data_IF_873004752893
#
_entry.id   IF_873004752893
#
_cell.length_a   1.000
_cell.length_b   1.000
_cell.length_c   1.000
_cell.angle_alpha   90.00
_cell.angle_beta   90.00
_cell.angle_gamma   90.00
#
_symmetry.space_group_name_H-M   'P 1'
#
loop_
_entity.id
_entity.type
_entity.pdbx_description
1 polymer ?
#
# COMPACT_ATOMS: atom_id res chain seq x y z
N UNK A 1 -1.70 -1.21 10.60
CA UNK A 1 -2.36 -1.84 9.37
C UNK A 1 -1.35 -0.44 8.81
N UNK A 2 0.31 -0.49 7.99
CA UNK A 2 0.92 0.07 7.08
C UNK A 2 0.41 0.21 6.03
N UNK A 3 0.58 1.16 5.34
CA UNK A 3 0.29 1.25 3.55
C UNK A 3 0.65 0.34 2.64
N UNK A 4 1.81 0.32 2.67
CA UNK A 4 3.35 0.07 1.96
C UNK A 4 3.70 -1.39 2.42
N UNK A 5 3.77 -1.41 3.57
CA UNK A 5 5.00 -2.74 4.28
C UNK A 5 3.87 -3.77 4.73
N UNK A 6 2.45 -3.47 5.07
CA UNK A 6 1.30 -4.92 5.48
C UNK A 6 0.86 -5.24 3.85
N UNK A 7 0.44 -7.06 4.60
CA UNK A 7 -0.56 -7.42 3.50
C UNK A 7 -1.67 -7.13 3.67
N UNK A 8 -1.96 -5.95 3.38
CA UNK A 8 -3.59 -5.73 3.33
C UNK A 8 -3.92 -5.44 1.57
N UNK A 9 -3.57 -5.68 0.19
CA UNK A 9 -4.27 -5.38 -1.05
C UNK A 9 -4.02 -6.80 -1.11
N UNK A 10 -5.42 -7.72 -1.08
CA UNK A 10 -5.26 -9.41 -1.89
C UNK A 10 -4.24 -9.75 -1.00
N UNK A 11 -3.69 -9.73 0.00
CA UNK A 11 -2.92 -10.66 1.07
C UNK A 11 -1.29 -9.83 0.71
N UNK A 12 -1.25 -9.12 -0.29
CA UNK A 12 -0.04 -8.75 -0.10
C UNK A 12 0.26 -7.37 0.17
N UNK A 13 1.59 -6.42 0.31
CA UNK A 13 2.57 -5.69 0.78
C UNK A 13 2.54 -5.22 -0.69
N UNK A 14 1.99 -3.51 -1.00
CA UNK A 14 2.28 -3.13 -1.58
C UNK A 14 3.98 -2.49 -2.40
N UNK A 15 4.78 -2.58 -1.17
CA UNK A 15 6.22 -3.07 -1.42
C UNK A 15 6.67 -4.37 -2.40
N UNK A 16 5.84 -5.45 -1.85
CA UNK A 16 6.20 -6.46 -2.95
C UNK A 16 5.36 -6.74 -4.58
N UNK A 17 4.67 -5.64 -4.92
CA UNK A 17 3.60 -5.60 -5.32
C UNK A 17 4.47 -4.33 -6.59
N UNK A 18 5.19 -3.22 -5.71
CA UNK A 18 5.64 -2.30 -6.33
C UNK A 18 7.17 -1.98 -5.78
N UNK A 19 8.07 -2.85 -5.85
CA UNK A 19 8.87 -2.52 -5.23
C UNK A 19 10.17 -0.87 -5.72
N UNK A 20 9.79 -0.84 -6.69
CA UNK A 20 10.64 0.75 -7.01
C UNK A 20 10.07 1.83 -6.97
N UNK A 21 8.92 2.11 -6.75
CA UNK A 21 7.79 2.59 -6.38
C UNK A 21 8.12 3.25 -4.96
N UNK A 22 7.79 1.97 -3.93
CA UNK A 22 8.00 1.87 -2.81
C UNK A 22 9.76 2.25 -2.35
N UNK A 23 10.42 1.63 -3.22
CA UNK A 23 11.90 2.97 -2.60
C UNK A 23 11.89 4.05 -3.43
N UNK A 24 11.29 4.69 -4.13
CA UNK A 24 10.81 6.47 -4.20
C UNK A 24 10.19 7.16 -3.21
N UNK A 25 9.80 6.13 -2.29
CA UNK A 25 9.36 6.62 -1.03
C UNK A 25 10.37 6.79 0.49
N UNK A 26 10.18 8.02 0.83
CA UNK A 26 10.64 8.39 2.13
C UNK A 26 10.76 7.01 2.91
N UNK A 27 11.46 6.57 3.72
CA UNK A 27 11.18 5.36 5.00
C UNK A 27 10.50 5.69 5.93
N UNK A 28 10.44 7.04 6.50
CA UNK A 28 9.55 7.49 7.34
C UNK A 28 8.11 7.53 7.02
N UNK A 29 7.74 8.16 5.98
CA UNK A 29 6.38 8.11 5.57
C UNK A 29 6.07 6.47 4.87
N UNK A 30 7.08 5.61 4.38
CA UNK A 30 6.84 4.63 4.48
C UNK A 30 5.69 3.55 5.83
N UNK A 31 6.84 3.97 7.04
CA UNK A 31 6.26 3.71 8.24
C UNK A 31 5.51 4.13 9.06
N UNK A 32 4.85 5.34 8.43
CA UNK A 32 3.94 5.68 9.54
C UNK A 32 2.64 6.21 8.81
N UNK A 33 2.33 6.11 7.26
CA UNK A 33 1.43 6.01 6.50
C UNK A 33 0.50 4.64 6.66
N UNK A 34 -0.47 4.95 7.60
CA UNK A 34 -1.53 3.80 7.60
C UNK A 34 -2.38 4.07 6.03
N UNK A 35 -3.17 2.06 5.90
CA UNK A 35 -4.15 2.15 4.98
C UNK A 35 -5.19 3.54 4.96
N UNK A 36 -6.09 3.22 6.12
CA UNK A 36 -6.92 4.45 6.14
C UNK A 36 -6.50 6.16 5.53
N UNK A 37 -4.98 6.54 6.24
CA UNK A 37 -4.79 7.48 5.55
C UNK A 37 -4.18 7.52 4.30
N UNK A 38 -3.64 6.28 3.95
CA UNK A 38 -3.06 6.67 2.08
C UNK A 38 -4.04 6.59 1.08
N UNK A 39 -5.28 5.89 1.36
CA UNK A 39 -6.41 5.52 0.60
C UNK A 39 -7.43 7.13 1.07
N UNK A 40 -7.31 7.64 1.85
CA UNK A 40 -7.97 8.99 1.93
C UNK A 40 -7.24 9.85 1.35
N UNK A 41 -8.37 10.66 0.43
CA UNK A 41 -7.67 11.56 -0.69
C UNK A 41 -6.17 11.48 -1.38
N UNK A 42 -6.13 10.06 -1.55
CA UNK A 42 -4.73 9.48 -2.83
C UNK A 42 -3.45 10.12 -1.84
N UNK A 43 -3.40 10.00 -0.32
CA UNK A 43 -1.89 10.81 -0.13
C UNK A 43 -1.33 10.04 0.31
N UNK A 44 -1.10 8.51 0.03
CA UNK A 44 -0.19 8.03 -0.32
C UNK A 44 0.93 8.51 -1.55
N UNK A 45 0.32 8.97 -2.59
CA UNK A 45 0.69 9.74 -3.96
C UNK A 45 1.93 10.85 -2.98
N UNK A 46 1.16 11.82 -2.33
CA UNK A 46 2.26 12.85 -2.14
C UNK A 46 3.58 12.05 -1.25
N UNK A 47 3.67 10.67 -1.00
CA UNK A 47 4.98 10.51 -0.21
C UNK A 47 6.02 10.14 -1.70
N UNK A 48 6.15 10.14 -2.85
CA UNK A 48 6.76 10.02 -3.53
C UNK A 48 7.66 10.86 -3.95
N UNK A 49 9.09 10.64 -3.86
CA UNK A 49 9.87 11.63 -3.56
C UNK A 49 10.98 11.52 -4.24
N UNK A 50 11.28 10.30 -4.49
CA UNK A 50 12.61 9.57 -5.56
C UNK A 50 12.26 10.09 -7.34
N UNK A 51 13.17 9.50 -7.79
CA UNK A 51 13.24 10.26 -9.36
C UNK A 51 11.94 9.16 -9.95
N UNK A 52 11.38 10.07 -11.07
CA UNK A 52 10.49 9.86 -11.73
C UNK A 52 10.59 8.32 -12.43
N UNK A 53 11.81 7.06 -12.91
CA UNK A 53 12.12 6.58 -13.48
C UNK A 53 10.51 6.05 -14.51
N UNK A 54 11.19 5.33 -15.51
CA UNK A 54 9.49 4.81 -16.11
C UNK A 54 9.50 3.37 -15.58
N UNK A 55 9.88 3.35 -14.54
CA UNK A 55 9.56 1.83 -13.91
C UNK A 55 8.53 2.24 -12.67
N UNK A 56 9.14 3.29 -12.27
CA UNK A 56 8.40 4.39 -11.09
C UNK A 56 6.85 4.37 -11.69
N UNK A 57 6.73 4.89 -12.31
CA UNK A 57 5.69 5.40 -13.35
C UNK A 57 4.76 3.83 -13.77
N UNK A 58 5.04 3.18 -14.02
CA UNK A 58 4.38 1.90 -14.32
C UNK A 58 4.12 1.37 -13.16
N UNK A 59 5.06 1.24 -12.00
CA UNK A 59 4.15 0.73 -10.98
C UNK A 59 3.38 1.62 -10.07
N UNK A 60 3.49 3.12 -10.23
CA UNK A 60 2.34 3.67 -9.72
C UNK A 60 0.96 3.28 -10.53
N UNK A 61 1.20 3.23 -11.96
CA UNK A 61 0.11 2.82 -12.25
C UNK A 61 -0.64 1.39 -11.64
N UNK A 62 -0.23 0.76 -12.13
CA UNK A 62 -0.13 -0.72 -11.28
C UNK A 62 -0.97 -0.75 -9.97
N UNK A 63 -0.51 0.32 -9.09
CA UNK A 63 -0.79 0.31 -7.62
C UNK A 63 -2.36 0.92 -7.94
N UNK A 64 -2.19 2.22 -8.71
CA UNK A 64 -3.77 3.31 -8.28
C UNK A 64 -4.05 1.81 -9.48
N UNK A 65 -4.44 1.14 -10.15
CA UNK A 65 -5.33 0.44 -10.69
C UNK A 65 -5.99 -0.56 -9.52
N UNK A 66 -5.33 -1.41 -8.73
CA UNK A 66 -5.50 -1.71 -7.98
C UNK A 66 -6.06 -1.50 -6.81
N UNK A 67 -6.05 -0.48 -6.16
CA UNK A 67 -6.88 0.70 -5.57
C UNK A 67 -8.03 1.20 -5.78
N UNK A 68 -8.53 1.56 -7.30
CA UNK A 68 -9.85 2.59 -7.84
C UNK A 68 -10.54 1.90 -7.43
N UNK A 69 -11.00 0.37 -7.16
CA UNK A 69 -12.00 0.27 -6.79
C UNK A 69 -12.06 -0.02 -5.13
N UNK A 70 -11.43 0.11 -4.43
CA UNK A 70 -11.50 0.06 -3.16
C UNK A 70 -11.65 0.94 -2.01
N UNK A 71 -13.41 0.81 -1.63
CA UNK A 71 -13.47 1.70 -0.73
C UNK A 71 -13.29 1.40 1.12
N UNK A 72 -12.73 1.84 1.85
CA UNK A 72 -12.76 1.36 3.35
C UNK A 72 -14.58 1.90 3.86
N UNK A 73 -15.11 0.55 3.80
CA UNK A 73 -16.54 0.77 5.03
C UNK A 73 -16.08 1.57 6.00
N UNK A 74 -16.83 2.12 6.28
CA UNK A 74 -16.43 2.73 7.63
C UNK A 74 -16.93 2.76 8.72
N UNK A 75 -18.39 1.65 8.70
CA UNK A 75 -19.35 0.98 9.71
C UNK A 75 -18.72 -0.34 9.88
N UNK A 76 -17.39 -1.00 8.96
CA UNK A 76 -16.99 -2.53 9.26
C UNK A 76 -15.66 -2.18 9.97
N UNK A 77 -15.80 -3.21 10.96
CA UNK A 77 -14.70 -2.99 12.09
C UNK A 77 -13.74 -3.80 11.00
N UNK A 78 -12.10 -3.82 11.03
CA UNK A 78 -10.97 -4.25 10.54
C UNK A 78 -11.33 -5.70 10.87
N UNK A 79 -11.47 -6.58 9.87
CA UNK A 79 -11.23 -7.82 10.20
C UNK A 79 -9.98 -8.70 10.18
N UNK A 80 -9.59 -8.67 11.05
CA UNK A 80 -7.81 -9.56 11.03
C UNK A 80 -8.44 -11.02 10.89
N UNK A 81 -8.32 -11.42 9.90
CA UNK A 81 -8.14 -13.02 9.36
C UNK A 81 -6.51 -13.32 10.22
N UNK A 82 -6.47 -14.14 10.44
CA UNK A 82 -5.41 -14.27 11.23
C UNK A 82 -5.31 -16.15 10.60
N UNK A 83 -4.31 -16.16 9.65
CA UNK A 83 -4.32 -16.81 8.96
C UNK A 83 -3.28 -17.78 9.74
N UNK A 84 -3.67 -18.69 10.76
CA UNK A 84 -2.90 -19.93 11.33
C UNK A 84 -2.16 -20.86 9.61
N UNK A 85 -0.90 -20.96 9.72
CA UNK A 85 -0.32 -22.24 9.10
C UNK A 85 0.08 -22.84 9.80
N UNK A 86 -0.68 -24.16 9.90
CA UNK A 86 -0.69 -25.10 10.46
C UNK A 86 0.54 -26.36 10.49
N UNK A 87 1.78 -26.14 10.74
CA UNK A 87 2.55 -27.06 10.40
C UNK A 87 3.73 -26.68 11.92
N UNK A 88 3.24 -27.71 12.54
CA UNK A 88 3.97 -27.96 13.44
C UNK A 88 5.15 -29.16 13.64
#
# INVERSE_FOLDING_TARGET
MLFWCDRWVSGLALADIAPALTAAIPRRTAKSLTVAEGLNKRRWIRGIVGGLTVTVIAEYLRVWQRLEGLHLRKDVEDRVIWRWSGNG
#
